data_IF_620055345602
#
_entry.id   IF_620055345602
#
_cell.length_a   1.000
_cell.length_b   1.000
_cell.length_c   1.000
_cell.angle_alpha   90.00
_cell.angle_beta   90.00
_cell.angle_gamma   90.00
#
_symmetry.space_group_name_H-M   'P 1'
#
loop_
_entity.id
_entity.type
_entity.pdbx_description
1 polymer ?
#
# COMPACT_ATOMS: atom_id res chain seq x y z
N UNK A 1 14.94 1.25 12.83
CA UNK A 1 14.65 0.52 13.87
C UNK A 1 15.86 -0.55 13.51
N UNK A 2 16.87 -0.47 15.01
CA UNK A 2 18.08 -1.53 14.73
C UNK A 2 17.81 -2.75 13.61
N UNK A 3 19.00 -3.28 13.30
CA UNK A 3 18.68 -4.45 12.79
C UNK A 3 18.08 -5.70 13.98
N UNK A 4 17.60 -6.62 13.77
CA UNK A 4 17.52 -7.61 14.49
C UNK A 4 18.51 -9.29 14.63
N UNK A 5 18.59 -9.48 13.45
CA UNK A 5 19.45 -10.25 12.69
C UNK A 5 21.00 -10.21 13.07
N UNK A 6 21.91 -11.56 13.93
CA UNK A 6 23.18 -11.22 14.42
C UNK A 6 24.27 -10.83 12.92
N UNK A 7 23.46 -11.28 12.18
CA UNK A 7 24.48 -11.46 10.52
C UNK A 7 24.36 -9.98 9.99
N UNK A 8 23.31 -9.02 10.81
CA UNK A 8 23.22 -7.29 10.51
C UNK A 8 23.71 -6.75 11.41
N UNK A 9 24.24 -7.28 12.71
CA UNK A 9 24.78 -6.95 13.75
C UNK A 9 23.54 -6.58 15.00
N UNK A 10 22.25 -7.19 15.13
CA UNK A 10 21.41 -7.24 16.11
C UNK A 10 21.65 -8.55 16.83
N UNK A 11 20.75 -8.71 17.72
CA UNK A 11 21.44 -9.81 18.94
C UNK A 11 20.62 -11.22 19.13
N UNK A 12 19.92 -11.62 17.75
CA UNK A 12 19.06 -12.63 17.57
C UNK A 12 19.66 -13.81 15.99
N UNK A 13 19.99 -14.78 16.62
CA UNK A 13 20.60 -15.58 15.95
C UNK A 13 19.42 -15.86 14.66
N UNK A 14 19.71 -16.42 13.44
CA UNK A 14 18.74 -16.56 12.00
C UNK A 14 17.82 -18.09 13.23
N UNK A 15 17.97 -18.91 13.88
CA UNK A 15 16.86 -19.96 14.52
C UNK A 15 15.58 -19.07 15.40
N UNK A 16 16.37 -18.50 16.38
CA UNK A 16 15.19 -17.50 16.76
C UNK A 16 14.64 -16.35 16.16
N UNK A 17 15.49 -15.83 15.51
CA UNK A 17 14.36 -15.23 14.23
C UNK A 17 12.67 -15.99 13.58
N UNK A 18 13.65 -17.46 13.19
CA UNK A 18 12.73 -18.38 12.58
C UNK A 18 11.46 -18.79 13.61
N UNK A 19 12.07 -19.00 14.69
CA UNK A 19 10.84 -19.59 15.96
C UNK A 19 9.81 -18.19 16.21
N UNK A 20 10.06 -16.74 16.12
CA UNK A 20 9.51 -15.85 16.32
C UNK A 20 8.19 -15.84 15.39
N UNK A 21 9.21 -15.85 13.75
CA UNK A 21 8.27 -15.89 12.79
C UNK A 21 7.25 -16.86 12.69
N UNK A 22 7.56 -18.28 12.94
CA UNK A 22 7.04 -19.08 13.24
C UNK A 22 5.71 -19.03 14.22
N UNK A 23 6.05 -18.73 15.37
CA UNK A 23 5.23 -18.12 16.61
C UNK A 23 4.33 -16.99 16.08
N UNK A 24 4.55 -16.08 15.19
CA UNK A 24 3.92 -14.73 14.64
C UNK A 24 2.69 -15.66 13.88
N UNK A 25 3.29 -16.06 13.11
CA UNK A 25 2.20 -16.79 11.47
C UNK A 25 0.99 -18.13 12.30
N UNK A 26 1.49 -18.50 13.46
CA UNK A 26 0.50 -19.14 14.10
C UNK A 26 -1.07 -18.56 15.15
N UNK A 27 -0.57 -17.32 15.37
CA UNK A 27 -1.34 -16.07 15.51
C UNK A 27 -2.71 -16.11 14.71
N UNK A 28 -1.98 -16.45 12.86
CA UNK A 28 -3.04 -16.30 12.06
C UNK A 28 -4.36 -16.81 11.95
N UNK A 29 -5.48 -16.51 12.51
CA UNK A 29 -6.44 -17.86 12.18
C UNK A 29 -6.30 -17.60 10.51
N UNK A 30 -6.71 -18.60 10.04
CA UNK A 30 -7.34 -18.96 8.48
C UNK A 30 -8.52 -18.12 8.20
N UNK A 31 -8.09 -16.67 7.77
CA UNK A 31 -9.12 -16.07 7.10
C UNK A 31 -9.76 -16.68 6.06
N UNK A 32 -10.40 -17.94 5.95
CA UNK A 32 -11.35 -18.18 4.84
C UNK A 32 -11.41 -17.26 3.44
N UNK A 33 -10.67 -16.68 3.02
CA UNK A 33 -10.67 -16.12 1.51
C UNK A 33 -12.44 -16.70 0.97
N UNK A 34 -12.81 -17.06 1.34
CA UNK A 34 -14.48 -17.81 0.74
C UNK A 34 -13.95 -17.98 -0.59
N UNK A 35 -12.97 -18.50 -0.82
CA UNK A 35 -12.74 -19.35 -2.37
C UNK A 35 -11.76 -18.07 -2.80
N UNK A 36 -11.69 -16.72 -2.37
CA UNK A 36 -11.18 -15.82 -3.66
C UNK A 36 -9.79 -16.04 -3.47
N UNK A 37 -9.13 -16.27 -3.96
CA UNK A 37 -7.58 -15.65 -4.39
C UNK A 37 -6.71 -14.46 -4.14
N UNK A 38 -6.48 -14.35 -3.54
CA UNK A 38 -5.67 -12.86 -3.70
C UNK A 38 -4.33 -12.63 -4.11
N UNK A 39 -4.15 -11.11 -4.72
CA UNK A 39 -3.02 -11.09 -5.72
C UNK A 39 -1.46 -11.60 -5.02
N UNK A 40 -0.38 -11.83 -5.76
CA UNK A 40 0.54 -12.57 -5.45
C UNK A 40 1.26 -11.27 -4.16
N UNK A 41 2.03 -11.22 -3.40
CA UNK A 41 2.46 -10.77 -2.74
C UNK A 41 3.87 -9.84 -3.38
N UNK A 42 4.61 -10.38 -4.19
CA UNK A 42 5.44 -9.90 -5.61
C UNK A 42 5.04 -9.78 -6.57
N UNK A 43 5.17 -8.30 -7.00
CA UNK A 43 4.50 -7.90 -8.71
C UNK A 43 5.39 -8.90 -9.73
N UNK A 44 4.31 -9.91 -10.23
CA UNK A 44 4.59 -10.51 -11.21
C UNK A 44 5.32 -9.69 -12.41
N UNK A 45 5.20 -8.19 -12.82
CA UNK A 45 5.77 -7.52 -13.84
C UNK A 45 5.43 -5.97 -12.85
N UNK A 46 5.97 -5.13 -13.90
CA UNK A 46 5.70 -3.24 -13.63
C UNK A 46 4.20 -3.08 -13.54
N UNK A 47 4.05 -1.91 -12.84
CA UNK A 47 2.73 -1.35 -13.35
C UNK A 47 2.62 -0.21 -14.35
N UNK A 48 1.96 0.09 -14.81
CA UNK A 48 1.39 1.56 -15.62
C UNK A 48 0.83 2.28 -14.97
N UNK A 49 1.25 3.75 -14.82
CA UNK A 49 0.36 4.66 -14.26
C UNK A 49 -0.69 5.03 -14.75
N UNK A 50 -0.90 5.01 -16.45
CA UNK A 50 -1.81 5.05 -16.87
C UNK A 50 -3.15 4.41 -16.69
N UNK A 51 -2.89 3.09 -16.43
CA UNK A 51 -3.55 2.12 -15.86
C UNK A 51 -4.16 2.65 -14.56
N UNK A 52 -3.33 2.26 -14.15
CA UNK A 52 -3.49 3.27 -12.07
C UNK A 52 -4.10 4.40 -11.59
N UNK A 53 -4.64 4.80 -12.71
CA UNK A 53 -5.31 6.34 -12.88
C UNK A 53 -6.90 5.84 -12.87
N UNK A 54 -6.85 4.84 -13.87
CA UNK A 54 -8.19 4.18 -14.33
C UNK A 54 -8.38 2.93 -13.05
N UNK A 55 -7.73 2.11 -12.74
CA UNK A 55 -8.26 1.48 -11.50
C UNK A 55 -8.09 2.30 -10.29
N UNK A 56 -7.25 3.30 -10.14
CA UNK A 56 -7.72 4.14 -8.97
C UNK A 56 -9.28 4.62 -9.17
N UNK A 57 -9.64 5.21 -10.11
CA UNK A 57 -10.77 5.87 -10.27
C UNK A 57 -11.64 5.01 -10.07
N UNK A 58 -11.56 3.68 -10.34
CA UNK A 58 -12.66 2.70 -10.06
C UNK A 58 -12.30 1.82 -8.85
N UNK A 59 -11.38 1.80 -7.72
CA UNK A 59 -11.45 1.39 -6.91
C UNK A 59 -11.69 1.87 -5.48
N UNK A 60 -10.81 3.13 -5.82
CA UNK A 60 -10.61 3.93 -4.44
C UNK A 60 -11.19 5.04 -4.40
N UNK A 61 -11.21 5.86 -5.88
CA UNK A 61 -11.69 7.04 -5.60
C UNK A 61 -13.23 7.69 -5.16
N UNK A 62 -14.27 6.82 -4.51
CA UNK A 62 -15.35 6.86 -3.99
C UNK A 62 -14.75 7.02 -2.58
N UNK A 63 -13.81 6.57 -1.65
CA UNK A 63 -13.33 7.27 -0.39
C UNK A 63 -12.11 8.39 -0.34
N UNK A 64 -11.18 8.33 -1.62
CA UNK A 64 -9.82 8.91 -1.25
C UNK A 64 -10.18 10.31 -2.34
N UNK A 65 -11.09 10.18 -2.60
CA UNK A 65 -11.51 11.60 -3.87
C UNK A 65 -10.91 11.24 -5.30
N UNK A 66 -11.42 11.70 -6.20
CA UNK A 66 -11.29 11.54 -7.71
C UNK A 66 -9.53 12.19 -7.85
N UNK A 67 -8.46 12.59 -7.30
CA UNK A 67 -7.48 13.12 -7.23
C UNK A 67 -6.66 12.33 -6.51
N UNK A 68 -7.20 11.46 -4.85
CA UNK A 68 -6.20 10.44 -4.16
C UNK A 68 -6.24 11.75 -3.34
N UNK A 69 -6.58 13.18 -3.38
CA UNK A 69 -6.55 14.20 -2.47
C UNK A 69 -7.21 13.75 -0.53
N UNK A 70 -8.09 12.76 -0.62
CA UNK A 70 -8.82 12.48 0.90
C UNK A 70 -10.19 13.21 0.07
N UNK A 71 -11.34 13.04 1.08
CA UNK A 71 -12.83 12.88 1.04
C UNK A 71 -12.98 13.17 2.54
N UNK A 72 -14.41 12.91 2.58
CA UNK A 72 -15.03 12.77 4.04
C UNK A 72 -14.66 11.60 4.50
N UNK A 73 -14.94 10.41 3.53
CA UNK A 73 -14.64 9.23 4.08
C UNK A 73 -13.12 8.65 4.24
N UNK A 74 -12.26 9.36 3.54
CA UNK A 74 -10.85 8.39 3.20
C UNK A 74 -9.60 9.86 3.24
N UNK A 75 -8.87 9.74 3.94
CA UNK A 75 -7.07 10.54 3.78
C UNK A 75 -6.57 10.51 2.70
N UNK A 76 -5.94 11.64 2.19
CA UNK A 76 -4.89 12.14 1.35
C UNK A 76 -3.34 10.48 1.09
N UNK A 77 -4.05 10.08 0.11
CA UNK A 77 -3.27 9.17 -0.12
C UNK A 77 -1.87 9.57 -1.38
N UNK A 78 -1.71 10.22 -1.72
CA UNK A 78 -0.95 11.24 -2.33
C UNK A 78 -0.12 12.23 -2.56
N UNK A 79 0.55 12.03 -0.83
CA UNK A 79 1.21 13.14 0.20
C UNK A 79 2.55 12.24 -0.85
N UNK A 80 3.50 13.55 -1.45
CA UNK A 80 4.38 12.98 -2.27
C UNK A 80 5.62 12.88 -0.97
N UNK A 81 5.89 13.28 0.20
CA UNK A 81 6.65 12.77 0.81
C UNK A 81 6.56 11.72 1.54
N UNK A 82 5.92 11.51 1.97
CA UNK A 82 4.70 9.90 2.28
C UNK A 82 5.52 8.68 1.05
N UNK A 83 5.16 8.94 0.38
CA UNK A 83 5.16 8.08 -0.85
C UNK A 83 6.55 7.88 -1.52
N UNK A 84 7.33 8.87 -1.04
CA UNK A 84 8.41 8.67 -1.48
C UNK A 84 9.29 7.94 -0.10
N UNK A 85 8.95 7.87 0.95
CA UNK A 85 9.81 7.30 1.91
C UNK A 85 9.03 5.66 2.16
N UNK A 86 8.17 5.56 1.86
CA UNK A 86 7.46 4.03 1.62
C UNK A 86 7.83 3.64 -0.47
N UNK A 87 7.87 1.69 0.27
CA UNK A 87 8.30 1.09 -1.46
C UNK A 87 7.17 0.96 -2.01
N UNK A 88 7.25 0.62 -3.21
CA UNK A 88 6.30 -0.12 -3.92
C UNK A 88 5.47 -1.72 -3.83
N UNK A 89 6.35 -2.14 -2.49
CA UNK A 89 5.72 -3.32 -1.69
C UNK A 89 5.33 -2.84 -0.73
N UNK A 90 5.49 -2.16 0.18
CA UNK A 90 4.82 -1.63 1.07
C UNK A 90 3.50 -0.95 0.64
N UNK A 91 3.30 -0.44 -0.31
CA UNK A 91 2.04 0.19 -1.30
C UNK A 91 1.02 -0.97 -1.77
N UNK A 92 1.77 -2.22 -2.17
CA UNK A 92 1.15 -2.91 -2.92
C UNK A 92 0.54 -3.81 -1.45
N UNK A 93 1.14 -4.37 -0.60
CA UNK A 93 1.08 -5.13 0.47
C UNK A 93 -0.20 -4.26 1.13
N UNK A 94 -0.18 -2.95 1.50
CA UNK A 94 -1.16 -2.11 1.89
C UNK A 94 -2.78 -2.35 0.73
N UNK A 95 -2.27 -2.25 -0.45
CA UNK A 95 -3.95 -2.82 -1.26
C UNK A 95 -3.99 -4.20 -0.85
N UNK A 96 -3.57 -4.70 -1.33
CA UNK A 96 -4.06 -6.23 -1.20
C UNK A 96 -4.83 -6.73 0.42
N UNK A 97 -4.32 -5.88 1.53
CA UNK A 97 -4.78 -6.53 3.04
C UNK A 97 -6.24 -5.85 3.08
N UNK A 98 -6.02 -4.38 2.63
CA UNK A 98 -6.58 -2.86 3.12
C UNK A 98 -5.97 -2.84 4.77
N UNK A 99 -7.71 -1.99 4.91
CA UNK A 99 -7.78 -1.93 6.44
C UNK A 99 -8.92 -2.04 7.08
N UNK A 100 -9.72 -3.06 7.07
CA UNK A 100 -11.01 -3.50 7.40
C UNK A 100 -11.29 -3.05 8.58
N UNK A 101 -10.70 -2.52 9.63
CA UNK A 101 -10.81 -1.97 11.14
C UNK A 101 -10.59 -0.49 10.80
N UNK A 102 -10.20 0.37 9.68
CA UNK A 102 -10.50 1.53 9.45
C UNK A 102 -11.40 1.90 8.51
N UNK A 103 -11.98 0.72 7.75
CA UNK A 103 -13.05 1.11 6.49
C UNK A 103 -12.47 0.56 5.21
N UNK A 104 -11.24 0.64 5.55
CA UNK A 104 -10.52 0.69 4.19
C UNK A 104 -10.76 -1.01 3.13
N UNK A 105 -11.53 -1.18 2.59
CA UNK A 105 -11.45 -3.02 2.22
C UNK A 105 -10.16 -3.15 1.41
N UNK A 106 -9.97 -4.62 1.23
CA UNK A 106 -9.08 -5.31 1.13
C UNK A 106 -9.15 -5.41 -0.55
N UNK A 107 -8.43 -5.86 -1.22
CA UNK A 107 -8.05 -6.19 -3.15
C UNK A 107 -9.63 -6.40 -3.72
N UNK A 108 -10.60 -6.95 -3.09
CA UNK A 108 -12.12 -7.09 -3.23
C UNK A 108 -12.56 -6.10 -3.53
N UNK A 109 -11.81 -4.73 -3.00
CA UNK A 109 -13.00 -3.61 -2.75
C UNK A 109 -14.54 -3.19 -2.55
N UNK A 110 -15.32 -2.41 -2.52
CA UNK A 110 -16.56 -2.20 -2.67
C UNK A 110 -17.33 -1.98 -3.97
N UNK A 111 -16.53 -2.97 -5.16
CA UNK A 111 -16.67 -2.77 -6.46
C UNK A 111 -17.91 -4.06 -6.58
N UNK A 112 -18.83 -4.32 -6.81
CA UNK A 112 -19.60 -5.59 -6.68
C UNK A 112 -19.57 -6.50 -7.94
N UNK A 113 -18.81 -7.27 -8.19
CA UNK A 113 -18.76 -8.32 -8.70
C UNK A 113 -17.01 -8.35 -9.43
N UNK A 114 -16.48 -7.07 -8.82
CA UNK A 114 -15.39 -7.22 -9.39
C UNK A 114 -13.68 -6.66 -8.28
N UNK A 115 -12.84 -7.88 -8.02
CA UNK A 115 -12.10 -7.87 -7.36
C UNK A 115 -10.73 -7.40 -8.11
N UNK A 116 -9.90 -6.75 -7.69
CA UNK A 116 -8.58 -6.05 -8.39
C UNK A 116 -7.72 -7.05 -8.49
N UNK A 117 -7.67 -7.26 -9.92
CA UNK A 117 -6.33 -8.14 -10.59
C UNK A 117 -5.00 -7.43 -9.74
N UNK A 118 -4.08 -9.17 -9.80
CA UNK A 118 -2.79 -8.58 -9.57
C UNK A 118 -1.90 -7.12 -10.93
N UNK A 119 -2.35 -7.66 -11.51
CA UNK A 119 -1.96 -6.09 -12.62
C UNK A 119 -2.62 -4.82 -12.32
N UNK A 120 -3.74 -4.71 -11.57
CA UNK A 120 -4.48 -3.50 -11.18
C UNK A 120 -3.94 -3.05 -9.94
N UNK A 121 -3.69 -4.05 -9.39
CA UNK A 121 -2.76 -3.65 -7.97
C UNK A 121 -1.40 -3.14 -8.22
N UNK A 122 -0.59 -4.02 -10.00
CA UNK A 122 0.12 -3.01 -9.98
C UNK A 122 0.60 -1.92 -10.61
N UNK A 123 -0.47 -1.75 -11.19
CA UNK A 123 -0.89 -0.14 -11.93
C UNK A 123 -0.88 0.88 -10.89
N UNK A 124 -2.31 0.76 -10.14
CA UNK A 124 -2.15 1.51 -8.90
C UNK A 124 -0.99 1.78 -8.63
N UNK A 125 0.18 0.94 -7.65
CA UNK A 125 0.79 1.10 -7.14
C UNK A 125 2.02 2.38 -8.40
N UNK A 126 2.11 1.86 -9.51
CA UNK A 126 2.51 2.34 -10.23
C UNK A 126 2.46 4.53 -10.50
N UNK A 127 0.72 4.56 -10.10
CA UNK A 127 0.27 5.63 -10.32
C UNK A 127 0.58 6.40 -9.13
N UNK A 128 0.64 5.90 -7.89
CA UNK A 128 1.08 6.20 -6.73
C UNK A 128 2.91 7.02 -6.89
N UNK A 129 3.25 5.77 -6.99
CA UNK A 129 4.56 6.32 -7.18
C UNK A 129 5.29 7.00 -7.97
N UNK A 130 4.29 7.59 -8.74
CA UNK A 130 4.65 8.95 -10.00
C UNK A 130 4.49 10.04 -9.06
N UNK A 131 3.41 10.15 -7.94
CA UNK A 131 3.19 10.99 -7.18
C UNK A 131 4.34 11.31 -6.30
N UNK A 132 5.61 10.57 -6.28
CA UNK A 132 6.74 10.85 -5.74
C UNK A 132 7.38 12.01 -5.49
N UNK A 133 7.62 12.97 -4.10
CA UNK A 133 8.67 13.80 -4.47
C UNK A 133 10.04 13.50 -4.64
N UNK A 134 11.31 14.41 -5.57
CA UNK A 134 12.06 13.85 -5.29
C UNK A 134 13.01 14.22 -3.77
N UNK A 135 13.00 15.04 -3.38
CA UNK A 135 13.27 15.53 -1.58
C UNK A 135 12.42 15.35 -0.68
N UNK A 136 11.96 13.92 -0.48
CA UNK A 136 10.90 14.70 1.20
C UNK A 136 11.64 15.09 1.88
N UNK A 137 10.66 16.04 2.75
CA UNK A 137 11.31 16.65 3.96
C UNK A 137 12.14 18.15 3.62
N UNK A 138 12.26 18.56 1.83
CA UNK A 138 12.58 19.92 2.03
C UNK A 138 11.77 20.53 2.30
N UNK A 139 12.02 21.99 3.19
CA UNK A 139 10.85 23.01 3.09
C UNK A 139 10.29 23.39 2.02
N UNK A 140 9.19 23.22 2.36
CA UNK A 140 7.71 23.65 0.98
C UNK A 140 8.04 24.91 0.53
N UNK A 141 8.03 25.67 -0.78
CA UNK A 141 7.92 26.79 -1.15
C UNK A 141 6.49 27.30 -0.47
N UNK A 142 6.76 28.29 -0.25
CA UNK A 142 5.48 29.26 0.20
C UNK A 142 4.09 29.07 -0.93
N UNK A 143 4.38 29.03 -2.09
CA UNK A 143 3.36 28.52 -2.93
C UNK A 143 2.64 27.26 -2.76
N UNK A 144 3.35 26.10 -2.77
CA UNK A 144 2.73 24.65 -2.22
C UNK A 144 1.89 25.35 -0.85
N UNK A 145 2.55 25.78 0.08
CA UNK A 145 1.76 26.26 1.50
C UNK A 145 0.42 26.55 1.02
N UNK A 146 -0.04 27.35 0.10
CA UNK A 146 -1.16 27.63 0.20
C UNK A 146 -2.10 27.07 -0.81
N UNK A 147 -1.04 26.05 -1.80
CA UNK A 147 -2.46 24.87 -2.61
C UNK A 147 -3.13 23.76 -2.09
N UNK A 148 -3.18 23.54 -0.50
CA UNK A 148 -3.43 22.61 0.45
C UNK A 148 -4.92 23.58 1.41
N UNK A 149 -5.26 24.93 1.50
CA UNK A 149 -6.60 25.01 2.10
C UNK A 149 -7.79 25.30 1.16
#
# INVERSE_FOLDING_TARGET
>A
MPAFAESAGGMLTDKQIDVLVGGIRSWQKSAGFNGASPPPYLAEGPGDSRRGAIAFATYCSSCHGPEGRGDKKGSSIVNGSFLALVSDQYLRTSVIAGRPELGAPDWRADVPGHSMSAQEVSDVVAWLAAKRTQFPGQPYTASALNSEK
#
